data_IF_278839120084
#
_entry.id   IF_278839120084
#
_cell.length_a   1.000
_cell.length_b   1.000
_cell.length_c   1.000
_cell.angle_alpha   90.00
_cell.angle_beta   90.00
_cell.angle_gamma   90.00
#
_symmetry.space_group_name_H-M   'P 1'
#
loop_
_entity.id
_entity.type
_entity.pdbx_description
1 polymer ?
#
# COMPACT_ATOMS: atom_id res chain seq x y z
N UNK A 1 -64.21 40.27 10.64
CA UNK A 1 -62.65 40.06 9.88
C UNK A 1 -61.83 41.40 9.91
N UNK A 2 -61.05 41.45 11.17
CA UNK A 2 -60.20 42.55 11.21
C UNK A 2 -59.04 42.75 10.61
N UNK A 3 -58.91 44.79 10.76
CA UNK A 3 -57.38 44.80 9.59
C UNK A 3 -56.44 44.06 10.15
N UNK A 4 -56.38 43.57 11.04
CA UNK A 4 -55.04 42.46 11.70
C UNK A 4 -54.94 41.02 11.05
N UNK A 5 -55.74 40.84 10.36
CA UNK A 5 -55.90 40.03 9.33
C UNK A 5 -55.45 40.23 8.05
N UNK A 6 -55.64 41.11 7.29
CA UNK A 6 -54.99 42.07 6.04
C UNK A 6 -53.44 42.23 6.46
N UNK A 7 -52.96 42.58 7.66
CA UNK A 7 -51.12 43.32 7.45
C UNK A 7 -50.98 42.07 7.83
N UNK A 8 -51.25 41.35 8.28
CA UNK A 8 -50.81 39.57 8.46
C UNK A 8 -50.22 39.15 7.00
N UNK A 9 -51.39 39.39 6.09
CA UNK A 9 -51.23 38.50 4.60
C UNK A 9 -50.44 39.08 4.34
N UNK A 10 -50.67 40.61 4.36
CA UNK A 10 -49.41 41.95 3.52
C UNK A 10 -47.99 41.57 4.27
N UNK A 11 -48.11 41.10 5.22
CA UNK A 11 -46.40 40.79 5.62
C UNK A 11 -46.11 39.73 5.25
N UNK A 12 -46.79 38.42 5.25
CA UNK A 12 -46.57 37.10 4.37
C UNK A 12 -46.50 37.59 2.91
N UNK A 13 -46.39 38.42 2.18
CA UNK A 13 -46.79 38.33 0.77
C UNK A 13 -44.91 38.93 0.53
N UNK A 14 -45.24 40.08 1.49
CA UNK A 14 -43.91 40.77 1.39
C UNK A 14 -42.66 39.86 1.51
N UNK A 15 -42.71 39.27 2.79
CA UNK A 15 -41.58 38.01 3.09
C UNK A 15 -41.49 37.06 2.28
N UNK A 16 -42.34 36.92 1.48
CA UNK A 16 -42.32 36.13 0.39
C UNK A 16 -41.57 36.63 -0.71
N UNK A 17 -41.81 37.59 -1.07
CA UNK A 17 -41.21 38.34 -2.57
C UNK A 17 -39.79 38.73 -1.48
N UNK A 18 -39.52 38.63 -0.73
CA UNK A 18 -38.10 39.40 -0.18
C UNK A 18 -37.53 38.00 -0.04
N UNK A 19 -37.50 36.88 0.19
CA UNK A 19 -37.00 35.59 -0.48
C UNK A 19 -37.12 35.05 -1.48
N UNK A 20 -37.91 35.29 -2.27
CA UNK A 20 -38.03 34.90 -3.87
C UNK A 20 -37.04 36.13 -4.52
N UNK A 21 -36.56 36.90 -4.15
CA UNK A 21 -35.62 38.17 -4.38
C UNK A 21 -34.14 37.65 -4.12
N UNK A 22 -33.88 37.68 -2.64
CA UNK A 22 -32.48 36.60 -2.21
C UNK A 22 -32.45 35.29 -3.44
N UNK A 23 -33.19 34.55 -3.15
CA UNK A 23 -32.43 33.11 -4.00
C UNK A 23 -32.55 33.44 -5.48
N UNK A 24 -33.01 34.55 -6.09
CA UNK A 24 -32.93 34.72 -7.67
C UNK A 24 -31.49 35.44 -7.57
N UNK A 25 -31.29 36.58 -6.58
CA UNK A 25 -29.73 36.99 -6.65
C UNK A 25 -28.83 35.67 -6.29
N UNK A 26 -28.74 35.21 -5.31
CA UNK A 26 -27.85 34.44 -5.26
C UNK A 26 -27.68 32.99 -6.64
N UNK A 27 -28.59 32.46 -7.48
CA UNK A 27 -28.52 31.93 -8.50
C UNK A 27 -27.97 32.86 -9.57
N UNK A 28 -28.33 34.19 -9.82
CA UNK A 28 -27.59 34.79 -10.15
C UNK A 28 -26.34 34.78 -9.89
N UNK A 29 -25.57 35.56 -8.54
CA UNK A 29 -24.13 35.16 -8.52
C UNK A 29 -23.84 33.87 -8.60
N UNK A 30 -24.00 32.72 -8.43
CA UNK A 30 -24.05 31.67 -8.95
C UNK A 30 -23.52 31.06 -10.28
N UNK A 31 -24.28 31.51 -11.08
CA UNK A 31 -24.17 31.51 -12.62
C UNK A 31 -22.79 32.20 -12.92
N UNK A 32 -22.45 33.71 -12.69
CA UNK A 32 -21.64 34.21 -12.89
C UNK A 32 -20.23 33.37 -12.26
N UNK A 33 -20.24 33.04 -11.55
CA UNK A 33 -19.31 32.37 -10.87
C UNK A 33 -18.72 30.94 -11.38
N UNK A 34 -19.73 30.43 -11.94
CA UNK A 34 -19.88 29.16 -12.72
C UNK A 34 -19.56 29.46 -13.98
N UNK A 35 -19.71 30.30 -14.70
CA UNK A 35 -18.98 31.11 -16.33
C UNK A 35 -17.70 31.36 -15.72
N UNK A 36 -17.10 32.07 -14.68
CA UNK A 36 -16.03 32.34 -14.47
C UNK A 36 -15.04 31.43 -14.51
N UNK A 37 -15.42 30.18 -13.59
CA UNK A 37 -14.59 29.03 -13.90
C UNK A 37 -14.66 28.36 -14.87
N UNK A 38 -15.60 28.08 -15.63
CA UNK A 38 -15.12 27.92 -17.04
C UNK A 38 -14.58 28.50 -17.82
N UNK A 39 -14.16 29.75 -18.16
CA UNK A 39 -13.30 30.78 -18.76
C UNK A 39 -11.96 30.31 -18.06
N UNK A 40 -11.87 30.48 -16.51
CA UNK A 40 -10.54 29.81 -16.37
C UNK A 40 -9.96 28.35 -16.45
N UNK A 41 -10.54 27.39 -16.97
CA UNK A 41 -10.93 26.04 -17.48
C UNK A 41 -10.00 26.12 -19.12
N UNK A 42 -10.99 26.64 -19.69
CA UNK A 42 -10.46 26.83 -21.17
C UNK A 42 -9.33 27.75 -21.51
N UNK A 43 -9.07 28.78 -20.56
CA UNK A 43 -7.95 29.47 -20.81
C UNK A 43 -6.38 28.29 -20.20
N UNK A 44 -7.52 28.26 -19.21
CA UNK A 44 -5.86 27.15 -18.88
C UNK A 44 -5.23 25.82 -19.54
N UNK A 45 -6.77 25.18 -20.49
CA UNK A 45 -6.58 24.06 -21.51
C UNK A 45 -6.08 24.56 -22.58
N UNK A 46 -5.62 25.80 -22.88
CA UNK A 46 -5.58 26.90 -24.47
C UNK A 46 -3.99 26.68 -23.99
N UNK A 47 -3.45 27.22 -22.90
CA UNK A 47 -2.14 27.39 -22.06
C UNK A 47 -0.97 26.02 -22.35
N UNK A 48 -1.68 24.85 -21.88
CA UNK A 48 -1.33 23.90 -21.61
C UNK A 48 -1.09 22.93 -22.63
N UNK A 49 -1.97 23.27 -23.82
CA UNK A 49 -2.05 22.86 -25.65
C UNK A 49 -1.05 22.95 -26.31
N UNK A 50 -0.61 24.69 -26.14
CA UNK A 50 0.17 25.02 -26.41
C UNK A 50 1.53 24.81 -26.33
N UNK A 51 1.80 24.21 -24.97
CA UNK A 51 3.20 23.53 -24.85
C UNK A 51 3.53 22.90 -25.42
N UNK A 52 5.07 22.08 -25.56
CA UNK A 52 5.30 20.65 -25.91
C UNK A 52 5.15 19.88 -25.45
N UNK A 53 4.46 18.99 -24.89
CA UNK A 53 4.67 17.47 -23.82
C UNK A 53 4.50 16.58 -24.65
N UNK A 54 5.23 15.85 -24.02
CA UNK A 54 5.45 14.33 -24.99
C UNK A 54 3.80 13.77 -24.87
N UNK A 55 2.93 13.78 -24.11
CA UNK A 55 1.63 13.06 -23.17
C UNK A 55 1.39 14.52 -22.30
N UNK A 56 -0.11 14.64 -22.07
CA UNK A 56 -0.88 15.81 -21.33
C UNK A 56 -2.29 15.03 -21.58
N UNK A 57 -3.05 14.73 -19.79
CA UNK A 57 -3.88 13.94 -19.72
C UNK A 57 -4.04 15.26 -18.59
N UNK A 58 -5.35 16.09 -18.87
CA UNK A 58 -6.16 16.77 -18.35
C UNK A 58 -7.80 16.76 -18.21
N UNK A 59 -7.71 16.43 -16.85
CA UNK A 59 -9.62 16.25 -16.20
C UNK A 59 -9.56 17.91 -16.24
N UNK A 60 -9.46 18.37 -15.23
CA UNK A 60 -9.52 19.89 -14.81
C UNK A 60 -8.18 20.95 -14.39
N UNK A 61 -8.48 21.72 -14.34
CA UNK A 61 -6.79 22.80 -13.60
C UNK A 61 -6.16 22.71 -12.63
N UNK A 62 -6.70 21.65 -12.00
CA UNK A 62 -6.22 20.87 -10.77
C UNK A 62 -6.13 19.77 -10.53
N UNK A 63 -6.47 19.16 -11.43
CA UNK A 63 -5.96 17.27 -11.82
C UNK A 63 -5.52 17.00 -12.94
N UNK A 64 -4.46 17.65 -13.68
CA UNK A 64 -3.89 17.25 -14.46
C UNK A 64 -2.45 16.35 -14.16
N UNK A 65 -1.76 15.69 -15.61
CA UNK A 65 -0.71 15.05 -15.85
C UNK A 65 0.17 15.03 -16.66
N UNK A 66 1.36 15.42 -16.95
CA UNK A 66 2.08 16.05 -18.19
C UNK A 66 3.23 14.81 -17.96
N UNK A 67 3.82 14.44 -19.32
CA UNK A 67 5.10 14.30 -19.59
C UNK A 67 5.74 14.65 -20.44
N UNK A 68 7.08 14.98 -20.25
CA UNK A 68 8.32 15.78 -20.88
C UNK A 68 9.53 15.56 -20.36
N UNK A 69 10.48 15.11 -21.79
CA UNK A 69 11.50 15.39 -21.98
C UNK A 69 12.05 14.25 -20.41
N UNK A 70 11.57 13.19 -20.46
CA UNK A 70 11.12 11.41 -18.88
C UNK A 70 11.02 12.17 -17.68
N UNK A 71 10.40 13.41 -17.49
CA UNK A 71 9.43 14.05 -16.25
C UNK A 71 8.87 13.42 -16.30
N UNK A 72 7.58 13.40 -15.41
CA UNK A 72 6.15 13.56 -14.53
C UNK A 72 5.72 14.54 -14.50
N UNK A 73 4.87 15.30 -14.28
CA UNK A 73 4.78 16.76 -14.16
C UNK A 73 3.70 16.99 -13.84
N UNK A 74 3.16 17.55 -12.62
CA UNK A 74 1.55 17.66 -12.42
C UNK A 74 1.17 18.87 -11.48
N UNK A 75 0.15 19.61 -11.12
CA UNK A 75 0.05 20.26 -9.87
C UNK A 75 0.84 20.22 -8.71
N UNK A 76 0.99 19.20 -7.97
CA UNK A 76 1.98 18.62 -6.79
C UNK A 76 2.96 17.77 -7.03
N UNK A 77 3.47 17.57 -8.53
CA UNK A 77 4.17 16.47 -8.42
C UNK A 77 5.57 17.04 -9.96
N UNK A 78 6.44 16.60 -9.95
CA UNK A 78 7.70 17.40 -10.47
C UNK A 78 8.69 16.26 -10.23
N UNK A 79 8.67 14.77 -11.63
CA UNK A 79 10.20 13.71 -10.84
C UNK A 79 10.49 13.62 -12.07
N UNK A 80 11.85 12.92 -11.86
CA UNK A 80 12.27 12.11 -13.26
C UNK A 80 11.79 10.82 -13.35
N UNK A 81 12.06 10.37 -14.57
CA UNK A 81 11.19 8.83 -14.46
C UNK A 81 12.89 8.16 -14.66
N UNK A 82 13.95 8.76 -14.82
CA UNK A 82 15.29 7.66 -15.07
C UNK A 82 15.16 6.77 -13.88
N UNK A 83 15.55 5.66 -13.98
CA UNK A 83 15.80 4.92 -13.05
C UNK A 83 14.50 4.81 -12.07
N UNK A 84 13.57 4.88 -12.65
CA UNK A 84 12.41 4.83 -11.83
C UNK A 84 11.71 3.82 -12.09
N UNK A 85 10.45 3.62 -10.84
CA UNK A 85 9.70 1.94 -11.65
C UNK A 85 8.49 2.58 -10.80
N UNK A 86 7.25 2.17 -11.36
CA UNK A 86 5.80 2.43 -10.47
C UNK A 86 5.44 1.40 -10.28
N UNK A 87 4.74 1.55 -9.20
CA UNK A 87 3.73 0.65 -8.36
C UNK A 87 2.37 1.14 -8.16
N UNK A 88 1.48 0.18 -9.01
CA UNK A 88 -0.05 0.40 -8.14
C UNK A 88 -1.06 0.08 -7.09
N UNK A 89 -0.78 0.72 -6.22
CA UNK A 89 -1.36 0.59 -4.82
C UNK A 89 -3.05 1.24 -4.76
N UNK A 90 -3.84 0.70 -4.10
CA UNK A 90 -5.22 1.01 -3.30
C UNK A 90 -5.71 2.62 -4.43
N UNK A 91 -5.86 2.13 -5.82
CA UNK A 91 -6.38 2.96 -6.84
C UNK A 91 -5.46 4.10 -7.42
N UNK A 92 -4.25 4.62 -6.47
CA UNK A 92 -3.48 4.96 -6.77
C UNK A 92 -2.00 4.18 -8.01
N UNK A 93 -1.01 5.37 -8.13
CA UNK A 93 0.00 5.45 -9.09
C UNK A 93 0.71 5.55 -8.28
N UNK A 94 1.80 5.22 -7.74
CA UNK A 94 3.02 5.68 -7.24
C UNK A 94 4.38 5.21 -7.74
N UNK A 95 5.00 6.20 -8.37
CA UNK A 95 6.28 6.56 -8.76
C UNK A 95 7.66 6.20 -7.77
N UNK A 96 8.42 5.12 -7.94
CA UNK A 96 9.43 4.81 -7.25
C UNK A 96 10.70 5.36 -7.88
N UNK A 97 11.18 6.40 -7.64
CA UNK A 97 12.78 7.42 -8.26
C UNK A 97 13.56 7.66 -7.34
N UNK A 98 14.89 7.75 -7.78
CA UNK A 98 16.25 8.31 -7.02
C UNK A 98 15.78 9.43 -6.13
N UNK A 99 16.83 10.25 -5.61
CA UNK A 99 16.83 11.15 -5.43
C UNK A 99 16.82 12.38 -6.42
N UNK A 100 16.06 12.96 -6.17
CA UNK A 100 15.37 13.85 -5.03
C UNK A 100 13.97 13.58 -4.91
N UNK A 101 13.60 12.62 -5.69
CA UNK A 101 12.24 12.49 -5.58
C UNK A 101 11.46 11.38 -5.06
N UNK A 102 12.75 10.10 -4.44
CA UNK A 102 11.90 8.94 -3.73
C UNK A 102 10.70 8.35 -4.29
N UNK A 103 9.52 8.41 -3.41
CA UNK A 103 8.01 8.08 -3.25
C UNK A 103 7.42 9.34 -4.14
N UNK A 104 6.98 9.06 -4.97
CA UNK A 104 5.54 10.09 -5.68
C UNK A 104 4.43 9.57 -5.79
N UNK A 105 3.49 10.02 -5.68
CA UNK A 105 2.24 9.70 -5.67
C UNK A 105 1.70 10.35 -6.80
N UNK A 106 0.60 9.56 -7.50
CA UNK A 106 -0.42 10.49 -8.45
C UNK A 106 -1.81 10.40 -8.18
N UNK A 107 -2.32 11.30 -7.95
CA UNK A 107 -3.23 11.01 -7.69
C UNK A 107 -4.94 10.44 -8.51
N UNK A 108 -5.36 9.54 -7.83
CA UNK A 108 -5.87 8.66 -8.97
C UNK A 108 -7.19 10.07 -9.87
N UNK A 109 -6.85 10.23 -11.38
CA UNK A 109 -7.07 10.63 -12.03
C UNK A 109 -8.76 9.87 -12.80
N UNK A 110 -9.68 8.90 -12.15
CA UNK A 110 -10.26 8.11 -12.23
C UNK A 110 -10.05 7.26 -13.55
N UNK A 111 -10.58 6.10 -13.26
CA UNK A 111 -10.16 4.78 -14.12
C UNK A 111 -9.44 4.94 -15.39
N UNK A 112 -10.06 5.41 -16.43
CA UNK A 112 -9.79 6.04 -17.89
C UNK A 112 -8.73 6.46 -18.10
N UNK A 113 -8.34 7.75 -17.19
CA UNK A 113 -7.32 8.47 -17.04
C UNK A 113 -6.33 7.41 -16.71
N UNK A 114 -6.65 7.05 -15.30
CA UNK A 114 -5.33 6.31 -14.46
C UNK A 114 -4.31 5.18 -15.75
N UNK A 115 -5.45 4.40 -16.76
CA UNK A 115 -5.07 3.50 -17.65
C UNK A 115 -4.20 4.32 -18.79
N UNK A 116 -4.39 5.39 -19.07
CA UNK A 116 -3.90 6.29 -20.01
C UNK A 116 -2.54 6.87 -19.04
N UNK A 117 -2.31 6.73 -18.20
CA UNK A 117 -0.97 7.29 -17.54
C UNK A 117 -0.11 6.19 -17.43
N UNK A 118 -0.58 4.20 -17.22
CA UNK A 118 0.22 3.30 -17.18
C UNK A 118 0.33 3.01 -18.27
N UNK A 119 -0.69 3.20 -19.40
CA UNK A 119 -0.25 2.99 -20.88
C UNK A 119 0.61 3.83 -21.54
N UNK A 120 1.07 5.37 -21.14
CA UNK A 120 2.23 5.91 -21.12
C UNK A 120 3.63 5.49 -20.88
N UNK A 121 3.47 5.38 -19.24
CA UNK A 121 4.68 4.58 -18.42
C UNK A 121 5.20 3.24 -19.33
N UNK A 122 4.43 2.61 -19.55
CA UNK A 122 4.85 1.26 -20.50
C UNK A 122 5.33 1.31 -21.93
N UNK A 123 4.54 2.47 -22.25
CA UNK A 123 5.49 3.12 -23.82
C UNK A 123 6.94 3.43 -23.84
N UNK A 124 7.19 4.63 -22.26
CA UNK A 124 8.89 5.03 -22.46
C UNK A 124 9.16 3.87 -21.09
N UNK A 125 8.87 2.30 -21.41
CA UNK A 125 9.68 1.51 -20.61
C UNK A 125 10.07 2.03 -18.74
N UNK A 126 9.08 2.58 -18.45
CA UNK A 126 9.39 2.67 -17.15
C UNK A 126 8.83 1.05 -16.43
N UNK A 127 9.73 0.89 -15.63
CA UNK A 127 8.98 -0.87 -15.35
C UNK A 127 8.16 -0.69 -14.58
N UNK A 128 7.03 -1.60 -14.22
CA UNK A 128 6.42 -1.67 -13.08
C UNK A 128 7.36 -2.69 -12.06
N UNK A 129 6.48 -2.64 -10.81
CA UNK A 129 7.33 -3.15 -9.68
C UNK A 129 6.47 -4.76 -9.55
N UNK A 130 7.11 -5.62 -9.19
CA UNK A 130 7.09 -6.73 -9.11
C UNK A 130 6.55 -7.16 -7.72
N UNK A 131 7.45 -6.99 -6.96
CA UNK A 131 7.02 -7.03 -5.47
C UNK A 131 8.15 -5.58 -4.66
N UNK A 132 7.63 -5.57 -3.48
CA UNK A 132 8.55 -4.32 -2.75
C UNK A 132 8.37 -4.62 -1.22
N UNK A 133 9.09 -3.91 -0.42
CA UNK A 133 8.85 -3.89 0.91
C UNK A 133 8.86 -1.88 1.14
N UNK A 134 8.52 -1.84 2.55
CA UNK A 134 8.58 -1.01 3.24
C UNK A 134 10.01 -0.28 4.17
N UNK A 135 10.69 0.07 4.24
CA UNK A 135 11.86 0.63 4.53
C UNK A 135 11.83 2.10 5.42
N UNK A 136 11.86 2.13 7.15
CA UNK A 136 11.58 3.30 7.90
C UNK A 136 12.91 4.01 7.45
N UNK A 137 13.31 4.89 7.83
CA UNK A 137 14.20 6.14 8.00
C UNK A 137 15.15 5.55 9.09
N UNK A 138 16.50 5.23 9.13
CA UNK A 138 17.46 4.33 9.91
C UNK A 138 18.83 5.35 9.70
N UNK A 139 19.51 5.85 10.84
CA UNK A 139 20.98 6.37 10.23
C UNK A 139 22.09 5.78 9.31
N UNK A 140 22.30 4.67 9.81
CA UNK A 140 22.76 3.83 8.52
C UNK A 140 21.91 3.40 7.44
N UNK A 141 20.90 4.24 6.96
CA UNK A 141 20.33 4.51 5.52
C UNK A 141 21.06 5.75 5.06
N UNK A 142 20.82 7.06 5.81
CA UNK A 142 20.79 8.14 5.65
C UNK A 142 22.08 8.43 4.55
N UNK A 143 23.47 7.57 4.33
CA UNK A 143 24.20 7.48 3.68
C UNK A 143 24.16 7.45 2.47
N UNK A 144 22.84 6.67 1.88
CA UNK A 144 22.76 5.82 0.82
C UNK A 144 21.04 6.28 0.26
N UNK A 145 20.36 6.73 1.08
CA UNK A 145 19.02 7.17 0.60
C UNK A 145 18.09 8.05 1.24
N UNK A 146 17.94 9.22 0.23
CA UNK A 146 17.32 10.65 1.11
C UNK A 146 15.88 10.65 0.89
N UNK A 147 15.52 10.53 2.86
CA UNK A 147 14.06 9.90 3.04
C UNK A 147 13.21 11.17 3.21
N UNK A 148 12.84 11.67 1.80
CA UNK A 148 11.15 12.59 1.28
C UNK A 148 10.43 12.68 2.06
N UNK A 149 9.89 11.64 2.92
CA UNK A 149 8.87 11.19 3.94
C UNK A 149 9.77 9.75 5.21
N UNK A 150 8.77 9.67 6.42
CA UNK A 150 9.44 8.85 7.47
C UNK A 150 9.69 7.60 6.75
N UNK A 151 9.60 7.20 5.64
CA UNK A 151 9.75 6.01 4.57
C UNK A 151 10.68 6.03 3.45
N UNK A 152 11.04 4.75 2.78
CA UNK A 152 11.42 4.91 1.25
C UNK A 152 10.78 3.42 1.02
N UNK A 153 11.16 2.90 -0.30
CA UNK A 153 10.37 1.68 -1.09
C UNK A 153 11.65 0.73 -1.10
N UNK A 154 12.16 -0.40 -0.80
CA UNK A 154 12.83 -1.52 -1.10
C UNK A 154 11.68 -1.95 -2.79
N UNK A 155 12.41 -2.69 -3.49
CA UNK A 155 11.61 -2.74 -4.65
C UNK A 155 12.31 -3.61 -5.76
N UNK A 156 11.54 -4.89 -7.00
CA UNK A 156 11.95 -5.40 -7.63
C UNK A 156 11.22 -5.35 -8.97
N UNK A 157 11.44 -5.43 -9.76
CA UNK A 157 11.12 -4.94 -11.52
C UNK A 157 10.98 -6.37 -11.58
N UNK A 158 11.43 -7.70 -11.78
CA UNK A 158 11.74 -8.82 -12.02
C UNK A 158 12.04 -9.61 -10.29
N UNK A 159 11.29 -10.28 -9.95
CA UNK A 159 11.02 -10.62 -8.93
C UNK A 159 11.72 -12.01 -8.59
N UNK A 160 12.59 -12.79 -9.75
CA UNK A 160 13.50 -13.93 -9.99
C UNK A 160 14.59 -12.77 -9.38
N UNK A 161 15.29 -11.21 -9.67
CA UNK A 161 16.84 -11.20 -9.52
C UNK A 161 17.07 -11.02 -7.75
N UNK A 162 18.03 -11.05 -7.71
CA UNK A 162 18.52 -11.51 -6.56
C UNK A 162 18.40 -9.99 -6.01
N UNK A 163 19.24 -9.25 -6.45
CA UNK A 163 19.12 -7.55 -6.03
C UNK A 163 17.77 -6.77 -6.15
N UNK A 164 17.49 -5.72 -5.59
CA UNK A 164 16.38 -4.96 -5.23
C UNK A 164 16.94 -3.17 -5.40
N UNK A 165 16.15 -2.51 -5.70
CA UNK A 165 16.45 -0.92 -5.75
C UNK A 165 15.74 -0.32 -4.32
N UNK A 166 16.15 0.71 -4.09
CA UNK A 166 15.64 1.38 -2.96
C UNK A 166 15.26 3.10 -3.76
N UNK A 167 13.58 3.00 -3.62
CA UNK A 167 13.56 4.27 -3.69
C UNK A 167 14.47 6.10 -2.92
N UNK A 168 14.27 7.22 -3.20
CA UNK A 168 14.83 8.01 -2.82
C UNK A 168 16.79 7.45 -3.01
N UNK A 169 17.28 6.46 -3.14
CA UNK A 169 18.45 6.23 -3.41
C UNK A 169 19.63 7.54 -4.33
N UNK A 170 20.47 7.84 -3.49
CA UNK A 170 21.51 8.89 -3.86
C UNK A 170 22.30 8.35 -4.64
N UNK A 171 22.37 7.40 -5.12
CA UNK A 171 22.82 6.42 -6.57
C UNK A 171 22.15 5.04 -6.97
N UNK A 172 21.44 5.63 -7.74
CA UNK A 172 20.75 5.02 -8.96
C UNK A 172 21.06 3.41 -9.00
N UNK A 173 22.38 3.36 -9.20
CA UNK A 173 22.66 2.27 -9.54
C UNK A 173 23.55 1.45 -8.74
N UNK A 174 23.29 1.72 -7.32
CA UNK A 174 23.79 0.94 -6.04
C UNK A 174 22.23 -0.34 -5.59
N UNK A 175 22.63 -1.13 -5.99
CA UNK A 175 21.54 -2.54 -5.77
C UNK A 175 21.91 -2.82 -4.51
N UNK A 176 20.76 -3.57 -3.66
CA UNK A 176 21.01 -4.15 -2.59
C UNK A 176 20.53 -5.76 -2.52
N UNK A 177 20.97 -6.20 -1.54
CA UNK A 177 19.95 -7.85 -1.20
C UNK A 177 19.90 -7.87 0.26
N UNK A 178 19.21 -8.62 0.63
CA UNK A 178 18.58 -9.03 1.92
C UNK A 178 19.16 -10.46 1.58
N UNK A 179 19.96 -10.30 2.99
CA UNK A 179 20.95 -11.64 3.58
C UNK A 179 20.24 -12.39 4.72
N UNK A 180 19.86 -11.66 5.62
CA UNK A 180 19.62 -12.18 6.59
C UNK A 180 18.10 -11.72 7.19
N UNK A 181 16.97 -12.29 7.53
CA UNK A 181 16.10 -11.92 8.61
C UNK A 181 15.91 -12.57 10.07
N UNK A 182 16.07 -12.12 11.00
CA UNK A 182 15.89 -12.31 12.45
C UNK A 182 14.70 -11.99 12.53
N UNK A 183 13.35 -12.62 13.39
CA UNK A 183 12.48 -12.74 13.66
C UNK A 183 11.45 -13.87 14.24
N UNK A 184 10.55 -13.54 15.31
CA UNK A 184 10.12 -14.26 16.04
C UNK A 184 8.46 -13.52 16.49
N UNK A 185 7.16 -14.55 15.76
CA UNK A 185 6.27 -14.25 16.40
C UNK A 185 6.27 -13.93 17.50
N UNK A 186 5.21 -12.73 17.78
CA UNK A 186 4.21 -12.66 19.39
C UNK A 186 2.33 -13.08 18.84
N UNK A 187 2.03 -13.81 20.10
CA UNK A 187 0.47 -13.69 20.35
C UNK A 187 0.28 -13.09 21.44
N UNK A 188 -0.90 -12.54 21.28
CA UNK A 188 -1.61 -11.89 22.68
C UNK A 188 -2.89 -13.03 22.48
N UNK A 189 -3.45 -12.79 23.64
CA UNK A 189 -5.02 -14.16 24.32
C UNK A 189 -5.91 -12.59 24.32
N UNK A 190 -6.41 -12.36 23.25
CA UNK A 190 -7.75 -11.06 23.62
C UNK A 190 -9.15 -12.57 24.65
N UNK A 191 -9.47 -11.69 26.12
CA UNK A 191 -10.84 -12.08 26.48
C UNK A 191 -11.79 -11.11 25.68
N UNK A 192 -12.97 -11.40 24.86
CA UNK A 192 -14.21 -10.56 24.77
C UNK A 192 -15.42 -10.52 25.32
N UNK A 193 -15.47 -9.72 26.39
CA UNK A 193 -16.81 -10.18 26.93
C UNK A 193 -17.61 -8.62 26.08
N UNK A 194 -18.72 -9.17 25.29
CA UNK A 194 -19.45 -7.65 24.35
C UNK A 194 -20.37 -8.15 24.57
N UNK A 195 -21.35 -7.05 24.67
CA UNK A 195 -22.68 -6.55 24.89
C UNK A 195 -22.95 -5.75 23.68
N UNK A 196 -23.91 -6.06 22.20
CA UNK A 196 -23.40 -4.91 21.38
C UNK A 196 -25.15 -4.79 20.28
N UNK A 197 -24.97 -3.15 20.20
CA UNK A 197 -26.55 -2.96 19.90
C UNK A 197 -25.68 -2.74 18.09
N UNK A 198 -26.51 -2.57 17.06
CA UNK A 198 -25.92 -2.19 15.73
C UNK A 198 -25.70 -1.23 15.33
N UNK A 199 -24.63 -0.94 14.52
CA UNK A 199 -24.59 0.34 13.42
C UNK A 199 -23.88 -0.17 12.72
N UNK A 200 -24.12 -0.03 11.32
CA UNK A 200 -23.57 -0.76 9.98
C UNK A 200 -21.98 -0.11 9.33
N UNK A 201 -21.52 -0.64 9.58
CA UNK A 201 -19.70 -0.02 8.83
C UNK A 201 -19.24 -1.52 8.53
N UNK A 202 -18.45 -1.70 7.79
CA UNK A 202 -17.38 -2.48 7.38
C UNK A 202 -16.64 -2.94 8.24
N UNK A 203 -16.67 -4.54 8.46
CA UNK A 203 -15.88 -4.94 9.52
C UNK A 203 -15.23 -6.29 8.76
N UNK A 204 -13.97 -6.16 8.80
CA UNK A 204 -12.63 -6.48 8.01
C UNK A 204 -12.83 -8.29 8.72
N UNK A 205 -12.60 -9.12 7.78
CA UNK A 205 -11.97 -10.63 7.81
C UNK A 205 -10.75 -10.81 7.50
N UNK A 206 -9.85 -11.48 7.99
CA UNK A 206 -8.77 -11.34 7.74
C UNK A 206 -8.19 -11.99 6.76
N UNK A 207 -8.08 -10.48 5.52
CA UNK A 207 -7.59 -10.52 4.44
C UNK A 207 -6.16 -10.10 4.15
N UNK A 208 -5.16 -11.00 4.09
CA UNK A 208 -3.61 -11.19 4.19
C UNK A 208 -3.64 -10.04 3.27
N UNK A 209 -2.42 -8.78 3.19
CA UNK A 209 -2.02 -8.17 2.73
C UNK A 209 -3.18 -6.80 1.61
N UNK A 210 -3.85 -6.03 2.58
CA UNK A 210 -3.90 -4.56 1.78
C UNK A 210 -3.61 -3.72 2.99
N UNK A 211 -3.06 -2.60 2.72
CA UNK A 211 -3.93 -1.46 1.98
C UNK A 211 -2.46 -0.27 2.28
N UNK A 212 -1.72 -0.57 1.21
CA UNK A 212 0.01 0.06 1.23
C UNK A 212 1.00 -0.74 2.19
N UNK A 213 1.18 -0.77 3.15
CA UNK A 213 -0.23 -1.51 4.29
C UNK A 213 -0.84 -0.75 5.01
N UNK A 214 -0.60 0.84 4.50
CA UNK A 214 -1.59 1.86 4.91
C UNK A 214 -1.90 2.80 4.40
N UNK A 215 -0.83 3.70 3.99
CA UNK A 215 -0.53 4.63 2.21
C UNK A 215 1.06 4.93 2.22
N UNK A 216 1.68 4.66 3.77
CA UNK A 216 3.00 4.30 3.39
C UNK A 216 3.40 4.69 4.78
N UNK A 217 2.75 4.70 6.08
CA UNK A 217 3.30 4.39 7.36
C UNK A 217 1.90 4.00 8.09
N UNK A 218 1.95 2.82 8.64
CA UNK A 218 0.82 2.40 9.24
C UNK A 218 0.84 0.78 9.77
N UNK A 219 1.05 0.51 10.91
CA UNK A 219 1.10 -1.04 12.19
C UNK A 219 2.02 -1.60 11.18
N UNK A 220 2.04 -2.29 9.99
CA UNK A 220 2.64 -3.25 9.78
C UNK A 220 3.60 -3.77 8.32
N UNK A 221 4.72 -3.63 8.10
CA UNK A 221 5.33 -4.36 6.88
C UNK A 221 4.74 -4.77 5.50
N UNK A 222 4.47 -4.12 4.58
CA UNK A 222 3.82 -5.04 3.43
C UNK A 222 4.71 -5.67 2.92
N UNK A 223 4.54 -6.73 1.76
CA UNK A 223 5.34 -6.91 0.96
C UNK A 223 4.26 -7.57 0.24
N UNK A 224 4.82 -6.97 -1.21
CA UNK A 224 4.08 -7.27 -2.48
C UNK A 224 4.20 -8.65 -3.17
N UNK A 225 3.30 -9.70 -3.22
CA UNK A 225 3.43 -10.47 -4.66
C UNK A 225 1.91 -10.30 -5.46
N UNK A 226 2.70 -10.40 -6.19
CA UNK A 226 1.51 -10.11 -7.63
C UNK A 226 0.60 -11.53 -7.61
N UNK A 227 -0.65 -11.24 -7.71
CA UNK A 227 -1.75 -11.88 -8.35
C UNK A 227 -2.95 -11.69 -8.40
N UNK A 228 -3.56 -11.59 -9.50
CA UNK A 228 -4.70 -11.61 -9.97
C UNK A 228 -6.26 -11.73 -8.86
N UNK A 229 -6.89 -11.07 -9.54
CA UNK A 229 -8.45 -10.41 -8.26
C UNK A 229 -8.82 -12.01 -8.11
N UNK A 230 -10.04 -11.46 -7.06
CA UNK A 230 -10.81 -12.84 -6.94
C UNK A 230 -12.19 -12.14 -5.86
N UNK A 231 -13.12 -11.23 -6.54
CA UNK A 231 -14.28 -10.83 -5.78
C UNK A 231 -15.34 -11.93 -4.93
N UNK A 232 -15.98 -11.47 -3.72
CA UNK A 232 -16.65 -12.43 -2.81
C UNK A 232 -17.49 -11.54 -2.17
N UNK A 233 -18.47 -12.08 -2.46
CA UNK A 233 -19.80 -10.80 -1.78
C UNK A 233 -20.49 -12.05 -0.52
N UNK A 234 -20.62 -10.95 0.59
CA UNK A 234 -21.43 -12.08 1.61
C UNK A 234 -22.13 -11.29 1.75
N UNK A 235 -23.76 -11.81 2.64
CA UNK A 235 -24.79 -11.32 3.87
C UNK A 235 -24.70 -12.25 4.92
N UNK A 236 -24.77 -11.57 5.76
CA UNK A 236 -24.69 -12.10 7.18
C UNK A 236 -25.84 -12.51 8.08
N UNK A 237 -25.86 -13.68 8.84
CA UNK A 237 -27.34 -14.15 9.62
C UNK A 237 -26.58 -14.05 11.01
N UNK A 238 -27.02 -13.97 12.37
CA UNK A 238 -26.84 -13.74 13.49
C UNK A 238 -26.83 -15.33 14.66
N UNK A 239 -25.93 -15.33 15.32
CA UNK A 239 -26.11 -16.09 16.63
C UNK A 239 -24.93 -15.75 17.58
N UNK A 240 -25.11 -15.57 18.76
CA UNK A 240 -23.91 -15.70 19.81
C UNK A 240 -23.07 -17.08 20.69
N UNK A 241 -21.57 -16.94 20.96
CA UNK A 241 -20.96 -17.97 21.76
C UNK A 241 -19.82 -17.25 22.23
N UNK A 242 -19.21 -17.48 23.43
CA UNK A 242 -18.16 -17.09 24.23
C UNK A 242 -17.08 -18.03 23.45
N UNK A 243 -15.19 -17.52 23.15
CA UNK A 243 -14.53 -17.89 22.57
C UNK A 243 -13.35 -17.02 22.98
N UNK A 244 -11.98 -17.66 23.64
CA UNK A 244 -11.00 -17.13 23.64
C UNK A 244 -10.24 -17.65 22.10
N UNK A 245 -9.44 -16.36 21.77
CA UNK A 245 -8.91 -16.07 20.34
C UNK A 245 -7.23 -16.38 20.90
N UNK A 246 -6.52 -16.59 20.24
CA UNK A 246 -4.95 -15.98 19.84
C UNK A 246 -4.77 -15.81 18.82
N UNK A 247 -4.09 -14.04 19.07
CA UNK A 247 -3.97 -13.17 17.86
C UNK A 247 -2.81 -12.75 17.78
N UNK A 248 -2.04 -12.98 16.36
CA UNK A 248 -0.88 -12.27 16.33
C UNK A 248 -0.53 -10.88 16.23
N UNK A 249 0.21 -10.26 16.97
CA UNK A 249 0.89 -8.91 16.94
C UNK A 249 2.26 -8.37 16.56
N UNK A 250 2.18 -7.59 15.45
CA UNK A 250 3.32 -6.96 14.73
C UNK A 250 4.91 -7.49 15.83
N UNK A 251 5.33 -7.75 15.15
CA UNK A 251 6.78 -8.33 16.42
C UNK A 251 7.98 -7.13 15.31
N UNK A 252 9.22 -7.37 16.04
CA UNK A 252 10.25 -6.79 14.93
C UNK A 252 10.77 -7.60 14.44
N UNK A 253 10.95 -7.48 13.31
CA UNK A 253 12.38 -8.10 12.39
C UNK A 253 13.48 -7.64 12.46
N UNK A 254 14.47 -7.52 12.77
CA UNK A 254 15.84 -7.88 12.41
C UNK A 254 16.28 -8.08 10.97
N UNK A 255 16.47 -6.67 10.08
CA UNK A 255 16.97 -7.36 9.13
C UNK A 255 18.04 -7.25 7.89
N UNK A 256 18.85 -7.70 7.58
CA UNK A 256 20.47 -7.15 6.98
C UNK A 256 20.32 -7.25 5.63
N UNK A 257 20.58 -6.40 5.37
CA UNK A 257 21.03 -6.01 3.55
C UNK A 257 21.89 -5.91 3.29
N UNK A 258 22.76 -5.99 2.22
CA UNK A 258 24.16 -5.98 1.65
C UNK A 258 24.25 -4.91 0.50
N UNK A 259 24.58 -3.81 0.24
CA UNK A 259 24.99 -2.96 -1.03
C UNK A 259 25.83 -4.02 -2.50
N UNK A 260 25.43 -3.59 -3.25
CA UNK A 260 26.73 -4.40 -4.19
C UNK A 260 27.87 -4.16 -4.06
N UNK A 261 28.24 -3.01 -3.44
CA UNK A 261 29.39 -2.32 -3.15
C UNK A 261 30.08 -2.94 -2.04
N UNK A 262 29.65 -4.06 -1.29
CA UNK A 262 29.41 -4.50 -0.13
C UNK A 262 29.24 -4.25 1.40
N UNK A 263 28.83 -2.86 1.69
CA UNK A 263 28.43 -2.71 2.48
C UNK A 263 26.91 -2.92 3.36
N UNK A 264 27.08 -3.34 4.65
CA UNK A 264 26.15 -3.60 5.29
C UNK A 264 25.41 -3.25 6.01
N UNK A 265 23.73 -2.97 6.23
CA UNK A 265 22.73 -1.96 6.71
C UNK A 265 22.12 -3.20 7.57
N UNK A 266 21.75 -2.97 9.20
CA UNK A 266 20.60 -3.33 9.82
C UNK A 266 19.48 -2.42 10.00
N UNK A 267 18.32 -3.31 9.45
CA UNK A 267 17.00 -2.30 9.83
C UNK A 267 16.52 -3.08 10.56
N UNK A 268 15.56 -2.50 11.50
CA UNK A 268 14.43 -2.72 12.36
C UNK A 268 13.58 -2.59 12.00
N UNK A 269 12.23 -3.52 11.88
CA UNK A 269 11.20 -3.56 11.02
C UNK A 269 10.24 -4.25 11.60
N UNK A 270 8.54 -3.47 12.01
CA UNK A 270 7.22 -4.40 12.33
C UNK A 270 6.89 -5.10 11.42
N UNK A 271 6.96 -6.52 11.63
CA UNK A 271 6.43 -7.19 10.33
C UNK A 271 5.40 -8.46 11.38
N UNK A 272 4.52 -8.66 10.86
CA UNK A 272 3.16 -10.53 11.02
C UNK A 272 4.23 -11.61 10.27
N UNK A 273 4.16 -12.71 11.08
CA UNK A 273 4.67 -13.82 10.20
C UNK A 273 4.57 -14.19 8.55
N UNK A 274 3.36 -13.44 8.39
CA UNK A 274 3.06 -14.08 6.83
C UNK A 274 3.81 -12.90 6.44
N UNK A 275 4.20 -11.64 6.30
CA UNK A 275 4.85 -10.73 5.88
C UNK A 275 6.36 -11.04 5.62
N UNK A 276 7.06 -11.86 7.08
CA UNK A 276 7.80 -12.44 6.79
C UNK A 276 8.41 -13.40 5.88
N UNK A 277 7.04 -14.64 5.92
CA UNK A 277 7.34 -15.41 4.76
C UNK A 277 7.41 -14.98 3.16
N UNK A 278 7.00 -14.03 2.87
CA UNK A 278 6.52 -13.20 1.75
C UNK A 278 8.12 -12.22 1.57
N UNK A 279 8.48 -11.84 3.00
CA UNK A 279 9.83 -10.96 2.49
C UNK A 279 10.69 -12.09 2.23
N UNK A 280 10.72 -13.24 2.69
CA UNK A 280 12.00 -13.92 2.77
C UNK A 280 12.17 -14.65 1.47
N UNK A 281 10.61 -15.12 0.83
CA UNK A 281 10.33 -15.67 -0.55
C UNK A 281 10.70 -15.23 -1.66
N UNK A 282 10.29 -13.74 -1.87
CA UNK A 282 10.96 -12.89 -2.89
C UNK A 282 12.34 -12.10 -2.76
N UNK A 283 13.21 -11.87 -1.43
CA UNK A 283 14.21 -11.17 -1.39
C UNK A 283 15.39 -11.73 -0.68
N UNK A 284 14.90 -12.91 0.41
CA UNK A 284 16.07 -13.58 1.27
C UNK A 284 17.05 -14.15 -0.42
N UNK A 285 18.32 -13.53 -0.11
CA UNK A 285 19.31 -14.64 -0.98
C UNK A 285 19.68 -15.51 -0.05
N UNK A 286 19.40 -16.72 -0.40
CA UNK A 286 19.81 -17.91 0.25
C UNK A 286 21.64 -17.99 0.20
N UNK A 287 22.46 -17.93 1.34
CA UNK A 287 23.86 -18.10 1.03
C UNK A 287 24.02 -19.05 0.66
N UNK A 288 25.08 -19.42 -1.04
CA UNK A 288 25.14 -20.03 -2.14
C UNK A 288 26.14 -21.76 -1.03
N UNK A 289 26.68 -20.82 -0.21
CA UNK A 289 28.15 -21.57 0.90
C UNK A 289 27.48 -22.39 1.93
N UNK A 290 26.27 -22.47 1.99
CA UNK A 290 25.56 -22.98 3.16
C UNK A 290 25.35 -24.59 2.83
N UNK A 291 25.55 -25.58 1.82
CA UNK A 291 25.48 -26.70 1.19
C UNK A 291 26.48 -27.27 2.24
N UNK A 292 26.33 -27.80 3.14
CA UNK A 292 26.64 -29.23 3.66
C UNK A 292 26.04 -29.87 5.27
N UNK A 293 25.75 -28.54 6.05
CA UNK A 293 25.44 -28.84 7.26
C UNK A 293 23.91 -28.06 7.63
N UNK A 294 23.39 -27.91 6.92
CA UNK A 294 21.66 -27.50 7.13
C UNK A 294 20.83 -28.60 6.63
N UNK A 295 20.54 -29.39 5.53
CA UNK A 295 19.17 -30.00 5.08
C UNK A 295 19.00 -31.06 6.53
N UNK A 296 19.71 -31.68 7.01
CA UNK A 296 19.16 -32.49 8.13
C UNK A 296 18.15 -31.70 9.14
N UNK A 297 18.67 -30.21 9.51
CA UNK A 297 17.64 -29.74 10.85
C UNK A 297 16.63 -29.07 9.72
N UNK A 298 16.33 -28.88 9.14
CA UNK A 298 15.04 -28.67 8.30
C UNK A 298 14.15 -29.23 7.75
N UNK A 299 14.59 -30.68 7.93
CA UNK A 299 13.90 -31.79 7.21
C UNK A 299 13.74 -32.47 8.53
N UNK A 300 14.21 -32.22 9.69
CA UNK A 300 13.95 -32.83 11.16
C UNK A 300 12.62 -32.20 11.32
N UNK A 301 12.36 -30.82 11.77
CA UNK A 301 11.50 -29.73 11.94
C UNK A 301 10.00 -30.33 11.41
N UNK A 302 10.32 -30.37 9.86
CA UNK A 302 9.48 -30.53 8.99
C UNK A 302 8.66 -31.83 9.24
N UNK A 303 9.46 -33.09 9.19
CA UNK A 303 8.86 -34.46 9.63
C UNK A 303 8.24 -34.62 11.13
N UNK A 304 8.83 -33.64 12.63
CA UNK A 304 8.24 -33.38 13.80
C UNK A 304 6.77 -32.73 13.84
N UNK A 305 6.80 -32.20 13.02
CA UNK A 305 5.58 -31.55 12.91
C UNK A 305 4.41 -32.12 12.13
N UNK A 306 4.64 -32.99 10.98
CA UNK A 306 4.03 -33.73 10.59
C UNK A 306 3.42 -35.11 10.82
N UNK A 307 4.23 -35.74 11.87
CA UNK A 307 4.35 -36.72 12.75
C UNK A 307 3.21 -36.33 14.09
N UNK A 308 3.11 -35.16 14.75
CA UNK A 308 2.39 -34.47 15.49
C UNK A 308 0.76 -34.37 14.71
N UNK A 309 1.05 -34.04 14.01
CA UNK A 309 -0.55 -33.54 13.15
C UNK A 309 -0.86 -35.13 13.01
N UNK A 310 -0.73 -36.23 12.77
CA UNK A 310 -1.13 -37.32 12.00
C UNK A 310 -1.48 -38.34 13.66
N UNK A 311 -0.61 -37.87 14.65
CA UNK A 311 -1.29 -38.16 16.18
C UNK A 311 -2.41 -36.99 16.28
N UNK A 312 -2.23 -35.86 16.50
CA UNK A 312 -3.45 -35.06 16.64
C UNK A 312 -4.86 -35.35 15.97
N UNK A 313 -4.50 -35.72 14.58
CA UNK A 313 -5.71 -36.55 13.81
C UNK A 313 -6.32 -37.87 13.60
N UNK A 314 -5.80 -38.02 14.94
CA UNK A 314 -6.17 -39.75 15.69
C UNK A 314 -5.42 -40.38 14.49
N UNK A 315 -4.63 -40.28 13.47
CA UNK A 315 -3.94 -41.84 13.14
C UNK A 315 -2.91 -42.39 13.61
N UNK A 316 -1.78 -42.04 14.45
CA UNK A 316 -1.16 -42.88 15.01
C UNK A 316 -1.99 -42.25 16.43
N UNK A 317 -1.21 -43.39 17.33
CA UNK A 317 -1.50 -43.70 18.69
C UNK A 317 -0.16 -43.13 19.82
N UNK A 318 -0.27 -42.74 20.54
CA UNK A 318 0.68 -41.74 21.38
C UNK A 318 2.00 -42.37 21.80
N UNK A 319 1.92 -43.81 22.07
CA UNK A 319 3.00 -44.80 22.01
C UNK A 319 3.61 -45.26 20.45
N UNK A 320 3.01 -44.54 19.28
CA UNK A 320 3.80 -44.58 18.13
C UNK A 320 4.57 -43.41 17.59
N UNK A 321 3.34 -42.13 18.02
CA UNK A 321 4.41 -41.37 17.65
C UNK A 321 5.66 -40.76 19.00
N UNK A 322 5.52 -41.56 19.90
CA UNK A 322 7.08 -41.23 20.99
C UNK A 322 8.00 -42.48 20.03
N UNK A 323 7.26 -43.13 19.20
CA UNK A 323 8.57 -44.07 18.90
C UNK A 323 8.75 -43.64 17.46
N UNK A 324 8.46 -42.73 17.14
CA UNK A 324 8.47 -42.43 15.62
C UNK A 324 9.68 -41.10 15.85
N UNK A 325 8.98 -40.18 16.55
CA UNK A 325 9.82 -39.29 17.04
C UNK A 325 11.30 -39.55 17.99
N UNK A 326 11.02 -40.67 18.55
CA UNK A 326 12.29 -41.30 18.93
C UNK A 326 13.60 -41.46 17.97
N UNK A 327 12.91 -42.90 17.09
CA UNK A 327 14.14 -42.62 15.63
C UNK A 327 14.10 -41.39 14.74
N UNK A 328 13.47 -39.90 14.98
CA UNK A 328 13.83 -38.72 14.46
C UNK A 328 14.87 -38.58 15.17
N UNK A 329 15.12 -38.93 16.37
CA UNK A 329 15.87 -37.72 17.44
C UNK A 329 16.99 -38.46 17.59
N UNK A 330 17.11 -40.24 16.84
CA UNK A 330 18.38 -41.44 17.27
C UNK A 330 18.92 -41.45 15.94
N UNK A 331 17.98 -40.67 14.68
CA UNK A 331 18.99 -40.88 13.01
C UNK A 331 19.48 -39.62 12.66
#
# INVERSE_FOLDING_TARGET
MGALGALLIFFALVLVGTLIGLEKQENARKKIEDKKKLDEEKVFRLKMTKMNFDKLIIVNKNQWIAFKDNKLIGPLIECSLDNSAYIIGDGRIIILSPTPNGINIIPSLGDEKDKEIIGYLDKINVPMVQCSFVIHETDDLRDYVTFNTDVECAYKTDKKEKFFSISGSKNPNLKWKLTNVEFTPHYVTDYEVTTKSEETGRVGGHAGAATIGGLIGGTTGAVIGSSLGREINSTTVSYSSNSAQEREVPSTALITIESSDGDKVKIAEQYYEDDIIILKKYFLVENETREESNQNNSNFVAELQKLKKMMDEGLLTEEEFKQGKKKLLEG
#
